data_IF_780205374499
#
_entry.id   IF_780205374499
#
_cell.length_a   1.000
_cell.length_b   1.000
_cell.length_c   1.000
_cell.angle_alpha   90.00
_cell.angle_beta   90.00
_cell.angle_gamma   90.00
#
_symmetry.space_group_name_H-M   'P 1'
#
loop_
_entity.id
_entity.type
_entity.pdbx_description
1 polymer ?
#
# COMPACT_ATOMS: atom_id res chain seq x y z
N UNK A 1 10.59 4.75 -2.23
CA UNK A 1 11.74 6.11 -2.45
C UNK A 1 11.03 7.28 -1.99
N UNK A 2 10.24 7.65 -2.24
CA UNK A 2 9.22 9.27 -1.71
C UNK A 2 9.27 9.16 -0.31
N UNK A 3 8.79 8.29 -0.09
CA UNK A 3 8.18 7.66 1.24
C UNK A 3 8.79 7.80 2.35
N UNK A 4 9.92 7.59 2.02
CA UNK A 4 11.33 8.00 3.00
C UNK A 4 11.83 9.35 3.24
N UNK A 5 11.45 10.08 1.86
CA UNK A 5 11.97 11.27 2.28
C UNK A 5 10.80 12.25 2.89
N UNK A 6 9.68 11.60 2.89
CA UNK A 6 8.35 12.55 2.85
C UNK A 6 8.22 12.36 4.74
N UNK A 7 8.47 10.82 4.95
CA UNK A 7 8.16 10.87 6.36
C UNK A 7 9.04 11.62 7.27
N UNK A 8 9.99 12.00 6.96
CA UNK A 8 10.76 12.64 7.86
C UNK A 8 10.50 13.70 8.35
N UNK A 9 9.59 14.86 7.21
CA UNK A 9 8.75 16.27 7.33
C UNK A 9 7.32 15.87 8.31
N UNK A 10 6.69 14.89 7.86
CA UNK A 10 5.31 14.65 8.30
C UNK A 10 5.22 13.67 9.57
N UNK A 11 5.94 13.02 9.98
CA UNK A 11 6.39 12.61 11.15
C UNK A 11 5.67 13.16 12.44
N UNK A 12 6.48 14.27 12.68
CA UNK A 12 6.58 15.00 14.16
C UNK A 12 5.37 15.55 14.34
N UNK A 13 4.05 16.20 13.08
CA UNK A 13 2.80 16.33 13.45
C UNK A 13 2.01 15.19 13.62
N UNK A 14 2.21 14.18 12.80
CA UNK A 14 1.20 13.08 12.77
C UNK A 14 1.56 12.16 14.18
N UNK A 15 2.71 12.46 14.60
CA UNK A 15 3.20 11.70 16.10
C UNK A 15 2.04 12.50 17.34
N UNK A 16 2.18 14.03 17.02
CA UNK A 16 1.24 14.37 17.89
C UNK A 16 0.14 14.02 17.56
N UNK A 17 -0.44 14.13 17.41
CA UNK A 17 -1.72 13.98 16.68
C UNK A 17 -2.64 12.16 17.24
N UNK A 18 -1.24 12.01 16.72
CA UNK A 18 -1.57 10.49 17.35
C UNK A 18 -1.25 10.01 18.63
N UNK A 19 -0.40 10.56 19.48
CA UNK A 19 -0.67 10.52 20.77
C UNK A 19 -2.04 10.89 21.44
N UNK A 20 -2.45 12.27 20.93
CA UNK A 20 -3.28 12.87 21.98
C UNK A 20 -5.05 12.23 21.16
N UNK A 21 -4.98 11.26 20.07
CA UNK A 21 -5.84 10.81 20.17
C UNK A 21 -6.04 9.09 20.39
N UNK A 22 -4.74 9.03 20.72
CA UNK A 22 -4.64 7.48 21.72
C UNK A 22 -5.17 8.08 23.12
N UNK A 23 -4.59 9.39 24.09
CA UNK A 23 -5.47 9.80 25.13
C UNK A 23 -6.67 9.98 25.18
N UNK A 24 -7.30 10.07 23.85
CA UNK A 24 -8.78 9.82 23.83
C UNK A 24 -9.37 8.59 23.60
N UNK A 25 -8.60 7.40 23.76
CA UNK A 25 -9.29 6.08 23.55
C UNK A 25 -9.52 5.43 22.45
N UNK A 26 -8.84 6.49 21.37
CA UNK A 26 -9.04 5.85 20.26
C UNK A 26 -7.53 4.42 19.46
N UNK A 27 -8.20 3.83 19.58
CA UNK A 27 -7.72 2.76 18.46
C UNK A 27 -7.81 2.65 16.82
N UNK A 28 -5.91 2.18 16.96
CA UNK A 28 -5.23 2.20 15.58
C UNK A 28 -6.69 1.21 14.84
N UNK A 29 -6.98 0.25 15.32
CA UNK A 29 -8.08 -0.54 14.06
C UNK A 29 -8.90 0.42 13.78
N UNK A 30 -9.70 1.05 14.49
CA UNK A 30 -10.45 1.93 14.23
C UNK A 30 -10.24 2.84 12.83
N UNK A 31 -9.34 3.69 13.28
CA UNK A 31 -8.47 4.61 12.06
C UNK A 31 -8.49 3.95 10.96
N UNK A 32 -7.65 2.54 10.60
CA UNK A 32 -7.63 1.43 9.82
C UNK A 32 -8.74 1.50 9.18
N UNK A 33 -9.80 1.00 9.77
CA UNK A 33 -11.14 1.02 9.21
C UNK A 33 -11.74 2.25 8.71
N UNK A 34 -12.23 2.80 9.64
CA UNK A 34 -11.98 4.47 9.05
C UNK A 34 -11.91 4.99 7.47
N UNK A 35 -10.43 4.51 7.56
CA UNK A 35 -9.48 4.66 6.22
C UNK A 35 -10.15 4.08 5.20
N UNK A 36 -9.94 2.58 5.44
CA UNK A 36 -10.47 1.61 4.16
C UNK A 36 -11.93 2.23 4.09
N UNK A 37 -13.08 2.67 4.86
CA UNK A 37 -14.16 3.02 4.43
C UNK A 37 -14.07 4.52 3.21
N UNK A 38 -12.90 5.51 4.01
CA UNK A 38 -12.90 6.71 3.23
C UNK A 38 -12.41 5.88 1.78
N UNK A 39 -11.51 5.21 1.40
CA UNK A 39 -10.93 4.91 -0.03
C UNK A 39 -11.84 4.07 -0.63
N UNK A 40 -12.67 3.23 -0.38
CA UNK A 40 -14.01 2.65 -0.65
C UNK A 40 -14.82 3.85 -0.96
N UNK A 41 -15.29 4.57 -0.61
CA UNK A 41 -16.05 5.98 -0.90
C UNK A 41 -15.41 6.89 -1.96
N UNK A 42 -13.91 7.16 -1.93
CA UNK A 42 -13.16 7.17 -3.09
C UNK A 42 -13.61 6.51 -4.29
N UNK A 43 -13.33 5.20 -4.14
CA UNK A 43 -13.49 4.21 -5.54
C UNK A 43 -15.33 4.91 -5.83
N UNK A 44 -16.21 4.90 -5.11
CA UNK A 44 -17.10 5.32 -5.47
C UNK A 44 -17.35 6.81 -6.85
N UNK A 45 -16.72 7.75 -6.08
CA UNK A 45 -16.68 8.76 -6.87
C UNK A 45 -15.99 8.90 -8.21
N UNK A 46 -14.98 8.05 -7.96
CA UNK A 46 -13.93 7.47 -9.19
C UNK A 46 -14.85 6.72 -10.11
N UNK A 47 -15.67 6.04 -9.58
CA UNK A 47 -16.75 5.15 -10.62
C UNK A 47 -17.69 5.85 -11.10
N UNK A 48 -18.17 7.24 -10.68
CA UNK A 48 -18.98 8.17 -11.41
C UNK A 48 -18.05 9.29 -12.39
N UNK A 49 -16.76 9.27 -12.17
CA UNK A 49 -16.03 10.03 -12.91
C UNK A 49 -15.50 11.25 -12.17
N UNK A 50 -16.27 11.40 -11.06
CA UNK A 50 -16.14 12.71 -10.00
C UNK A 50 -14.21 12.55 -9.37
N UNK A 51 -13.47 12.56 -10.20
CA UNK A 51 -12.02 12.20 -10.18
C UNK A 51 -11.06 13.12 -8.86
N UNK A 52 -11.23 14.47 -9.09
CA UNK A 52 -10.67 14.99 -8.38
C UNK A 52 -11.37 15.21 -7.01
N UNK A 53 -12.37 14.69 -5.87
CA UNK A 53 -13.20 14.53 -5.34
C UNK A 53 -12.50 12.83 -4.89
N UNK A 54 -12.48 11.83 -6.00
CA UNK A 54 -11.39 10.68 -5.76
C UNK A 54 -10.61 11.16 -4.95
N UNK A 55 -9.92 11.97 -5.65
CA UNK A 55 -8.09 12.20 -5.73
C UNK A 55 -8.20 12.98 -4.20
N UNK A 56 -9.46 13.59 -3.74
CA UNK A 56 -9.23 14.17 -1.98
C UNK A 56 -9.55 12.70 -1.48
N UNK A 57 -10.33 12.10 -1.64
CA UNK A 57 -10.50 11.14 -0.27
C UNK A 57 -9.33 9.92 -0.54
N UNK A 58 -8.45 9.54 -1.80
CA UNK A 58 -7.68 8.82 -1.43
C UNK A 58 -6.50 9.61 -0.60
N UNK A 59 -6.18 10.79 -0.81
CA UNK A 59 -5.34 11.47 0.09
C UNK A 59 -6.09 11.39 1.07
N UNK A 60 -6.67 11.37 2.04
CA UNK A 60 -7.21 11.65 2.86
C UNK A 60 -7.32 10.05 3.84
N UNK A 61 -7.88 8.94 3.00
CA UNK A 61 -7.62 7.32 3.24
C UNK A 61 -5.85 7.72 3.47
N UNK A 62 -5.34 7.65 2.92
CA UNK A 62 -3.36 7.77 3.28
C UNK A 62 -2.99 8.38 4.61
N UNK A 63 -3.91 9.54 4.92
CA UNK A 63 -3.76 9.85 5.62
C UNK A 63 -3.96 9.36 6.82
N UNK A 64 -5.30 8.71 6.84
CA UNK A 64 -5.50 7.62 7.93
C UNK A 64 -4.70 7.07 8.78
N UNK A 65 -3.80 5.91 7.42
CA UNK A 65 -3.31 5.11 7.36
C UNK A 65 -1.84 5.45 7.78
N UNK A 66 -1.46 6.80 7.95
CA UNK A 66 -0.13 7.44 8.26
C UNK A 66 -0.51 7.31 9.71
N UNK A 67 -1.86 7.92 10.46
CA UNK A 67 -2.28 7.96 11.77
C UNK A 67 -2.23 6.88 12.58
N UNK A 68 -2.71 6.07 11.75
CA UNK A 68 -3.07 4.64 13.01
C UNK A 68 -2.07 4.41 13.28
N UNK A 69 -0.55 3.87 12.58
CA UNK A 69 0.75 3.79 12.69
C UNK A 69 1.51 4.44 13.55
N UNK A 70 1.09 5.91 13.97
CA UNK A 70 1.44 6.70 14.91
C UNK A 70 0.53 6.55 16.20
N UNK A 71 -0.63 6.62 16.05
CA UNK A 71 -1.22 5.45 17.21
C UNK A 71 -1.25 4.51 17.93
N UNK A 72 -1.00 3.71 17.12
CA UNK A 72 -0.35 1.88 17.37
C UNK A 72 1.11 2.35 17.97
N UNK A 73 1.79 3.12 17.33
CA UNK A 73 3.53 3.41 18.33
C UNK A 73 3.02 4.47 19.52
N UNK A 74 2.20 5.21 19.99
CA UNK A 74 1.66 5.68 21.09
C UNK A 74 1.18 4.58 22.69
N UNK A 75 0.40 3.67 21.14
CA UNK A 75 -0.12 2.76 22.55
C UNK A 75 0.88 1.53 22.13
N UNK A 76 -0.17 0.13 22.34
CA UNK A 76 0.45 -1.11 22.20
C UNK A 76 0.36 -1.64 21.41
N UNK A 77 1.11 -2.13 20.00
CA UNK A 77 1.29 -3.15 18.94
C UNK A 77 0.40 -4.26 19.19
N UNK A 78 -0.27 -4.42 18.46
CA UNK A 78 -1.28 -5.61 18.17
C UNK A 78 -1.35 -6.52 17.15
N UNK A 79 -1.00 -7.92 17.22
CA UNK A 79 -0.91 -9.00 15.93
C UNK A 79 -2.29 -8.51 15.28
N UNK A 80 -3.50 -8.14 15.60
CA UNK A 80 -4.63 -7.85 15.37
C UNK A 80 -4.42 -6.41 14.40
N UNK A 81 -3.60 -5.63 14.50
CA UNK A 81 -3.54 -4.47 14.29
C UNK A 81 -2.91 -4.23 12.69
N UNK A 82 -1.65 -5.42 12.88
CA UNK A 82 -0.61 -5.52 11.91
C UNK A 82 -1.12 -6.47 10.68
N UNK A 83 -2.29 -7.28 11.23
CA UNK A 83 -3.12 -8.05 10.31
C UNK A 83 -4.17 -7.13 9.18
N UNK A 84 -4.84 -6.42 10.12
CA UNK A 84 -5.82 -5.25 9.64
C UNK A 84 -5.37 -4.54 8.91
N UNK A 85 -4.03 -4.26 8.75
CA UNK A 85 -3.12 -2.63 8.48
C UNK A 85 -2.27 -3.48 6.48
N UNK A 86 -2.22 -4.87 7.03
CA UNK A 86 -2.15 -5.73 5.53
C UNK A 86 -3.40 -6.08 4.78
N UNK A 87 -4.26 -6.23 5.23
CA UNK A 87 -5.51 -6.52 4.90
C UNK A 87 -5.97 -5.28 3.62
N UNK A 88 -6.11 -4.51 4.53
CA UNK A 88 -7.10 -2.85 4.32
C UNK A 88 -5.77 -2.21 3.02
N UNK A 89 -4.95 -2.39 3.14
CA UNK A 89 -3.61 -1.82 2.42
C UNK A 89 -4.30 -2.86 0.87
N UNK A 90 -3.92 -3.94 1.02
CA UNK A 90 -4.35 -4.78 -0.26
C UNK A 90 -6.11 -4.99 -0.87
N UNK A 91 -6.79 -4.09 -0.08
CA UNK A 91 -8.24 -3.85 -0.56
C UNK A 91 -8.13 -2.43 -1.16
N UNK A 92 -7.61 -1.54 -0.45
CA UNK A 92 -7.17 -0.29 -0.95
C UNK A 92 -6.68 -0.59 -2.45
N UNK A 93 -5.30 -0.64 -2.58
CA UNK A 93 -4.42 -0.86 -3.52
C UNK A 93 -5.06 -1.58 -4.48
N UNK A 94 -5.97 -2.49 -4.86
CA UNK A 94 -7.26 -3.21 -5.69
C UNK A 94 -8.79 -2.21 -6.37
N UNK A 95 -8.71 -1.47 -5.20
CA UNK A 95 -10.61 -1.09 -5.11
C UNK A 95 -10.09 0.50 -6.10
N UNK A 96 -9.04 0.99 -6.51
CA UNK A 96 -8.62 2.15 -6.91
C UNK A 96 -8.85 1.70 -8.35
N UNK A 97 -7.68 1.03 -8.77
CA UNK A 97 -8.10 0.66 -10.23
C UNK A 97 -9.24 -0.33 -11.14
N UNK A 98 -9.73 -0.65 -9.94
CA UNK A 98 -11.15 -1.79 -10.09
C UNK A 98 -12.38 -0.13 -10.18
N UNK A 99 -12.32 0.84 -9.55
CA UNK A 99 -12.91 2.23 -9.49
C UNK A 99 -12.82 2.49 -10.87
N UNK A 100 -11.59 2.73 -11.43
CA UNK A 100 -11.31 3.29 -12.80
C UNK A 100 -12.12 2.28 -14.30
N UNK A 101 -11.92 1.12 -13.51
CA UNK A 101 -12.57 0.34 -14.71
C UNK A 101 -13.92 0.22 -15.07
N UNK A 102 -14.52 0.33 -13.41
CA UNK A 102 -16.48 1.01 -13.71
C UNK A 102 -15.98 2.34 -14.22
N UNK A 103 -15.20 3.47 -13.76
CA UNK A 103 -15.32 4.55 -14.75
C UNK A 103 -15.94 4.39 -15.92
N UNK A 104 -14.74 4.04 -16.94
CA UNK A 104 -15.06 3.77 -18.68
C UNK A 104 -14.49 2.11 -18.95
N UNK A 105 -15.46 1.73 -20.18
CA UNK A 105 -15.21 0.51 -20.31
C UNK A 105 -13.51 0.38 -20.84
N UNK A 106 -12.99 1.13 -21.63
CA UNK A 106 -11.82 1.09 -22.18
C UNK A 106 -10.62 1.20 -20.80
N UNK A 107 -10.72 1.15 -19.99
CA UNK A 107 -9.88 1.28 -18.56
C UNK A 107 -9.72 -0.45 -18.09
N UNK A 108 -11.39 -0.82 -18.50
CA UNK A 108 -10.89 -2.52 -17.93
C UNK A 108 -10.72 -3.17 -18.12
N UNK A 109 -9.47 -3.59 -19.51
CA UNK A 109 -8.35 -4.46 -19.70
C UNK A 109 -7.23 -3.77 -18.85
N UNK A 110 -6.42 -2.77 -19.13
CA UNK A 110 -5.34 -2.15 -18.07
C UNK A 110 -5.80 -1.99 -16.92
N UNK A 111 -7.11 -2.15 -16.00
CA UNK A 111 -7.02 -2.34 -14.71
C UNK A 111 -6.85 -3.81 -14.18
N UNK A 112 -7.66 -4.96 -15.52
CA UNK A 112 -7.12 -6.03 -14.97
C UNK A 112 -5.88 -6.20 -14.53
N UNK A 113 -5.00 -5.46 -16.09
CA UNK A 113 -3.88 -6.53 -15.90
C UNK A 113 -3.14 -5.76 -14.51
N UNK A 114 -3.34 -4.35 -14.43
CA UNK A 114 -2.56 -3.71 -13.14
C UNK A 114 -2.91 -4.52 -12.02
N UNK A 115 -3.70 -5.19 -11.51
CA UNK A 115 -4.74 -5.86 -10.71
C UNK A 115 -3.84 -7.31 -10.70
N UNK A 116 -3.87 -8.08 -11.30
CA UNK A 116 -3.39 -9.14 -11.75
C UNK A 116 -1.94 -9.37 -11.26
N UNK A 117 -1.50 -8.04 -11.95
CA UNK A 117 0.38 -7.83 -11.23
C UNK A 117 0.40 -7.65 -9.82
N UNK A 118 -0.78 -6.60 -8.95
CA UNK A 118 -1.11 -6.53 -7.82
C UNK A 118 -1.32 -7.84 -7.08
N UNK A 119 -2.16 -8.52 -7.27
CA UNK A 119 -2.52 -9.83 -6.81
C UNK A 119 -1.00 -11.01 -6.55
N UNK A 120 -0.26 -10.66 -7.99
CA UNK A 120 0.85 -11.80 -8.15
C UNK A 120 1.97 -10.48 -6.89
N UNK A 121 2.25 -9.47 -6.89
CA UNK A 121 3.24 -9.46 -5.79
C UNK A 121 2.62 -8.99 -4.73
N UNK A 122 1.54 -9.26 -4.26
CA UNK A 122 1.08 -9.29 -3.06
C UNK A 122 0.86 -10.36 -2.46
N UNK A 123 1.18 -11.81 -3.15
CA UNK A 123 1.21 -13.35 -3.01
C UNK A 123 2.78 -13.56 -2.94
N UNK A 124 3.92 -13.43 -3.98
CA UNK A 124 5.33 -12.78 -3.63
C UNK A 124 5.28 -12.07 -2.36
N UNK A 125 5.10 -11.40 -1.92
CA UNK A 125 5.56 -10.80 -0.64
C UNK A 125 4.98 -11.40 0.36
N UNK A 126 3.68 -11.41 0.57
CA UNK A 126 3.20 -12.36 2.45
C UNK A 126 4.10 -13.90 1.74
N UNK A 127 4.33 -14.29 1.06
CA UNK A 127 4.79 -15.78 0.59
C UNK A 127 6.09 -15.69 1.23
N UNK A 128 7.22 -14.75 1.05
CA UNK A 128 8.24 -14.29 0.88
C UNK A 128 8.70 -14.05 2.65
N UNK A 129 7.83 -13.09 3.26
CA UNK A 129 7.84 -12.88 4.89
C UNK A 129 7.09 -13.93 5.70
N UNK A 130 6.67 -14.92 4.65
CA UNK A 130 6.13 -16.17 6.23
C UNK A 130 7.69 -17.17 5.94
N UNK A 131 8.15 -17.29 5.11
CA UNK A 131 8.98 -18.01 4.57
C UNK A 131 10.46 -17.44 5.53
N UNK A 132 10.69 -16.49 5.22
CA UNK A 132 11.95 -15.65 6.33
C UNK A 132 11.22 -15.59 7.41
N UNK A 133 10.08 -15.20 7.94
CA UNK A 133 9.69 -15.56 9.03
C UNK A 133 10.41 -17.01 9.52
N UNK A 134 9.80 -18.45 9.38
CA UNK A 134 9.74 -19.76 9.36
C UNK A 134 11.48 -20.17 9.42
N UNK A 135 12.10 -19.21 8.45
CA UNK A 135 13.80 -19.64 8.87
C UNK A 135 14.47 -19.05 9.78
N UNK A 136 13.77 -18.31 10.21
CA UNK A 136 13.94 -16.70 11.56
C UNK A 136 15.21 -15.97 11.11
N UNK A 137 14.84 -15.68 9.91
CA UNK A 137 16.31 -15.05 9.14
C UNK A 137 16.23 -13.60 9.36
N UNK A 138 16.84 -13.20 10.67
CA UNK A 138 16.65 -11.85 11.31
C UNK A 138 17.26 -10.99 10.53
N UNK A 139 17.15 -9.44 11.11
CA UNK A 139 17.74 -8.35 10.05
C UNK A 139 18.92 -7.72 10.74
N UNK A 140 19.71 -8.37 11.69
CA UNK A 140 20.58 -7.93 12.19
C UNK A 140 21.91 -8.16 11.44
N UNK A 141 21.96 -8.39 10.48
CA UNK A 141 23.14 -8.36 8.82
C UNK A 141 23.14 -7.21 8.21
N UNK A 142 21.96 -7.08 8.52
CA UNK A 142 21.71 -5.69 7.12
C UNK A 142 20.99 -4.63 8.55
N UNK A 143 21.49 -3.77 9.00
CA UNK A 143 21.29 -2.73 9.65
C UNK A 143 19.77 -2.09 9.30
N UNK A 144 18.86 -2.66 10.58
CA UNK A 144 17.86 -1.06 11.17
C UNK A 144 17.34 -1.26 10.37
N UNK A 145 16.41 -1.85 9.15
CA UNK A 145 15.27 -1.83 8.69
C UNK A 145 14.38 -3.38 8.69
N UNK A 146 13.49 -3.08 9.65
CA UNK A 146 12.34 -4.38 9.77
C UNK A 146 11.58 -4.39 8.27
N UNK A 147 11.57 -5.73 8.12
CA UNK A 147 11.08 -6.51 6.72
C UNK A 147 12.35 -6.10 5.86
N UNK A 148 12.70 -7.06 5.09
CA UNK A 148 13.23 -7.43 3.78
C UNK A 148 11.97 -7.24 2.97
N UNK A 149 11.77 -5.16 2.70
CA UNK A 149 11.67 -4.88 1.68
C UNK A 149 12.74 -5.29 0.63
N UNK A 150 12.73 -6.23 -0.15
CA UNK A 150 12.93 -5.91 -1.74
C UNK A 150 12.37 -5.01 -1.94
N UNK A 151 13.33 -3.48 -2.36
CA UNK A 151 12.54 -2.26 -2.06
C UNK A 151 12.41 -1.80 -3.68
N UNK A 152 10.82 -2.36 -3.87
CA UNK A 152 10.58 -2.73 -4.77
C UNK A 152 10.30 -0.94 -5.62
N UNK A 153 10.21 -1.19 -7.07
CA UNK A 153 9.97 0.04 -7.75
C UNK A 153 8.84 0.71 -7.78
N UNK A 154 7.74 0.51 -7.05
CA UNK A 154 6.20 0.18 -6.67
C UNK A 154 6.61 0.15 -5.29
N UNK A 155 6.68 1.08 -4.17
CA UNK A 155 6.03 1.29 -3.04
C UNK A 155 4.80 2.17 -2.72
N UNK A 156 4.53 2.08 -1.32
CA UNK A 156 3.17 2.47 -1.43
C UNK A 156 3.31 4.07 -1.41
N UNK A 157 4.35 5.17 -1.28
CA UNK A 157 4.42 6.23 -2.20
C UNK A 157 4.49 6.46 -3.26
N UNK A 158 4.97 5.65 -3.65
CA UNK A 158 4.65 5.41 -5.54
C UNK A 158 3.58 4.55 -6.24
N UNK A 159 3.05 4.10 -5.63
CA UNK A 159 1.46 3.75 -6.06
C UNK A 159 0.38 4.70 -5.59
N UNK A 160 0.61 5.83 -4.64
CA UNK A 160 -0.37 6.51 -4.30
C UNK A 160 -0.01 7.81 -5.25
N UNK A 161 1.30 8.13 -5.76
CA UNK A 161 1.49 9.25 -6.70
C UNK A 161 0.93 8.64 -8.28
N UNK A 162 1.12 7.09 -8.35
CA UNK A 162 0.41 6.83 -9.43
C UNK A 162 -1.32 6.81 -9.58
N UNK A 163 -1.94 6.79 -8.60
CA UNK A 163 -3.43 6.84 -8.17
C UNK A 163 -3.81 8.66 -8.54
N UNK A 164 -2.52 9.49 -7.72
CA UNK A 164 -2.95 10.60 -8.19
C UNK A 164 -3.05 10.67 -9.75
N UNK A 165 -2.03 10.19 -10.19
CA UNK A 165 -2.27 10.20 -11.78
C UNK A 165 -3.77 10.12 -12.41
N UNK A 166 -3.92 8.75 -12.16
CA UNK A 166 -5.07 8.12 -12.27
C UNK A 166 -5.97 9.13 -13.00
N UNK A 167 -6.55 10.11 -11.38
CA UNK A 167 -7.12 11.20 -11.50
C UNK A 167 -6.87 12.09 -11.91
N UNK A 168 -5.78 12.83 -12.12
CA UNK A 168 -5.56 13.90 -12.41
C UNK A 168 -5.17 13.68 -14.16
N UNK A 169 -5.25 13.10 -14.78
CA UNK A 169 -5.01 12.23 -15.96
C UNK A 169 -5.44 11.21 -16.58
N UNK A 170 -7.26 10.74 -16.73
CA UNK A 170 -7.83 9.98 -16.53
C UNK A 170 -7.63 9.43 -18.07
N UNK A 171 -7.37 10.61 -19.72
CA UNK A 171 -7.26 9.59 -20.30
C UNK A 171 -6.00 9.34 -20.50
N UNK A 172 -5.22 9.34 -19.55
CA UNK A 172 -3.59 8.54 -20.06
C UNK A 172 -4.09 7.06 -19.03
N UNK A 173 -5.27 6.69 -18.88
CA UNK A 173 -4.76 5.79 -17.25
C UNK A 173 -4.13 4.86 -18.36
N UNK A 174 -4.60 4.15 -19.43
CA UNK A 174 -4.43 2.92 -19.62
C UNK A 174 -3.14 2.76 -19.87
N UNK A 175 -2.39 4.14 -20.27
CA UNK A 175 -0.68 3.88 -20.63
C UNK A 175 -0.37 3.95 -19.41
N UNK A 176 -0.71 4.83 -18.14
CA UNK A 176 0.17 4.76 -16.73
C UNK A 176 -0.57 3.45 -16.39
N UNK A 177 -1.52 2.56 -16.31
CA UNK A 177 -1.60 1.24 -15.71
C UNK A 177 -1.04 0.15 -16.33
N UNK A 178 -0.81 0.37 -17.58
CA UNK A 178 0.41 -0.71 -17.74
C UNK A 178 1.60 -0.02 -17.62
N UNK A 179 1.60 0.37 -17.70
CA UNK A 179 4.09 0.82 -17.45
C UNK A 179 3.86 1.01 -15.44
N UNK A 180 2.50 0.81 -15.16
CA UNK A 180 2.80 0.41 -13.84
C UNK A 180 2.77 -0.82 -13.39
N UNK A 181 2.16 -1.59 -14.37
CA UNK A 181 2.03 -2.97 -13.95
C UNK A 181 3.10 -3.42 -14.45
N UNK A 182 4.35 -2.76 -15.73
CA UNK A 182 5.16 -3.31 -16.00
C UNK A 182 6.55 -2.71 -14.72
N UNK A 183 6.69 -2.06 -14.00
CA UNK A 183 7.48 -1.82 -13.09
C UNK A 183 6.94 -2.82 -11.79
N UNK A 184 6.06 -2.82 -11.73
CA UNK A 184 5.11 -3.79 -10.32
C UNK A 184 5.60 -5.21 -10.63
N UNK A 185 5.37 -5.90 -12.18
CA UNK A 185 5.66 -7.45 -12.27
C UNK A 185 7.17 -7.37 -12.25
N UNK A 186 8.49 -6.48 -12.64
CA UNK A 186 9.68 -6.54 -12.71
C UNK A 186 10.45 -6.84 -11.20
N UNK A 187 9.20 -6.10 -10.43
CA UNK A 187 9.76 -6.27 -8.73
C UNK A 187 9.19 -7.39 -8.02
N UNK A 188 8.05 -7.87 -8.84
CA UNK A 188 7.80 -9.75 -7.89
C UNK A 188 8.52 -10.33 -8.66
N UNK A 189 9.42 -10.15 -9.87
CA UNK A 189 10.17 -11.24 -10.53
C UNK A 189 12.00 -11.17 -9.99
N UNK A 190 11.74 -10.31 -9.29
CA UNK A 190 12.85 -9.49 -8.52
C UNK A 190 13.01 -10.60 -7.46
N UNK A 191 11.58 -10.23 -6.33
CA UNK A 191 11.71 -11.04 -5.52
C UNK A 191 11.42 -12.49 -5.55
N UNK A 192 10.99 -13.00 -6.39
CA UNK A 192 11.21 -14.79 -6.91
C UNK A 192 12.10 -14.82 -7.16
N UNK A 193 13.07 -14.21 -7.23
CA UNK A 193 14.77 -14.82 -7.68
C UNK A 193 15.52 -14.54 -6.56
N UNK A 194 15.09 -13.67 -5.96
CA UNK A 194 16.06 -13.46 -4.24
C UNK A 194 15.36 -14.33 -3.32
N UNK A 195 14.17 -14.98 -3.80
CA UNK A 195 13.85 -16.29 -2.68
C UNK A 195 13.77 -17.29 -3.08
N UNK A 196 14.74 -17.47 -4.59
CA UNK A 196 15.17 -19.00 -4.74
C UNK A 196 16.31 -18.94 -3.97
N UNK A 197 17.24 -17.39 -4.13
CA UNK A 197 18.60 -17.65 -3.81
C UNK A 197 18.66 -17.83 -2.00
N UNK A 198 17.61 -17.26 -1.54
CA UNK A 198 17.38 -17.26 0.30
C UNK A 198 17.05 -18.69 0.59
N UNK A 199 16.48 -19.28 -0.23
CA UNK A 199 15.13 -20.18 0.03
C UNK A 199 15.79 -21.97 -0.07
N UNK A 200 16.13 -21.64 -1.20
CA UNK A 200 17.18 -22.63 -1.41
C UNK A 200 18.07 -23.46 -0.47
N UNK A 201 17.74 -24.81 -0.46
CA UNK A 201 18.40 -25.76 0.80
C UNK A 201 19.62 -25.67 0.62
N UNK A 202 20.97 -25.10 1.20
CA UNK A 202 22.55 -26.28 0.53
C UNK A 202 22.52 -27.07 1.04
N UNK A 203 22.27 -27.90 0.69
CA UNK A 203 22.20 -30.03 0.49
C UNK A 203 24.11 -29.80 1.02
#
# INVERSE_FOLDING_TARGET
MLDARIKGIIDPTIGHIGKSLHAFGVTANQITTLGLIIGGVAGLFIAYELYLWGLLLIGLSRLMDGLDGAVARAGRKTDLGGYLDIVFDFIFYGLVPLAFAFARPENALPAAVLLMVFYANGASFLAFAIMAEKRKISTESHGSKSLYFTGGLAEAGETYAVFALFCLLPDWFGVIAYSFAAITAITTVSRILLARELFTDTD
#
